data_IF_130440563020
#
_entry.id   IF_130440563020
#
_cell.length_a   1.000
_cell.length_b   1.000
_cell.length_c   1.000
_cell.angle_alpha   90.00
_cell.angle_beta   90.00
_cell.angle_gamma   90.00
#
_symmetry.space_group_name_H-M   'P 1'
#
loop_
_entity.id
_entity.type
_entity.pdbx_description
1 polymer ?
#
# COMPACT_ATOMS: atom_id res chain seq x y z
N UNK A 1 3.99 14.95 0.06
CA UNK A 1 2.56 14.69 -0.23
C UNK A 1 2.19 14.36 1.50
N UNK A 2 3.08 13.52 1.99
CA UNK A 2 3.22 12.86 3.72
C UNK A 2 2.87 14.07 4.51
N UNK A 3 3.41 15.35 4.83
CA UNK A 3 3.46 16.24 5.22
C UNK A 3 1.93 17.15 4.74
N UNK A 4 1.56 16.95 4.08
CA UNK A 4 -0.04 17.75 3.52
C UNK A 4 -0.90 16.43 4.14
N UNK A 5 -0.85 15.27 4.18
CA UNK A 5 -1.87 14.64 4.83
C UNK A 5 -1.97 14.48 6.15
N UNK A 6 -0.54 15.58 6.96
CA UNK A 6 -0.65 15.18 8.42
C UNK A 6 -1.55 16.67 8.98
N UNK A 7 -0.83 17.45 8.12
CA UNK A 7 -2.13 18.54 8.52
C UNK A 7 -3.29 18.29 8.12
N UNK A 8 -3.34 17.57 7.04
CA UNK A 8 -5.19 17.50 6.38
C UNK A 8 -5.48 16.83 7.61
N UNK A 9 -5.14 15.80 8.47
CA UNK A 9 -5.59 14.66 9.24
C UNK A 9 -5.94 15.91 10.63
N UNK A 10 -5.23 16.57 10.76
CA UNK A 10 -5.09 17.36 11.95
C UNK A 10 -6.36 18.53 11.60
N UNK A 11 -6.24 18.87 10.59
CA UNK A 11 -7.54 19.71 10.44
C UNK A 11 -8.51 18.93 10.76
N UNK A 12 -8.72 17.94 9.68
CA UNK A 12 -10.08 17.30 10.34
C UNK A 12 -10.34 16.66 11.31
N UNK A 13 -9.40 16.42 12.13
CA UNK A 13 -9.49 15.39 13.73
C UNK A 13 -9.28 14.23 13.61
N UNK A 14 -8.68 13.60 12.66
CA UNK A 14 -8.41 12.17 12.39
C UNK A 14 -7.29 11.75 13.19
N UNK A 15 -7.62 10.26 13.73
CA UNK A 15 -6.60 10.28 14.19
C UNK A 15 -5.60 9.14 13.17
N UNK A 16 -5.06 9.42 12.32
CA UNK A 16 -4.54 8.36 11.19
C UNK A 16 -3.00 8.71 11.22
N UNK A 17 -1.76 7.94 11.04
CA UNK A 17 -0.38 7.77 10.88
C UNK A 17 -0.06 8.03 9.40
N UNK A 18 0.78 8.82 9.01
CA UNK A 18 1.45 9.13 8.04
C UNK A 18 2.81 9.22 8.11
N UNK A 19 3.50 8.03 7.18
CA UNK A 19 5.10 8.00 7.22
C UNK A 19 5.69 7.68 5.93
N UNK A 20 7.10 8.39 5.54
CA UNK A 20 7.56 7.85 4.39
C UNK A 20 7.90 6.26 4.63
N UNK A 21 8.15 5.98 3.79
CA UNK A 21 8.83 4.31 3.65
C UNK A 21 8.45 3.35 2.46
N UNK A 22 10.03 2.66 2.20
CA UNK A 22 10.03 2.16 0.68
C UNK A 22 8.66 1.00 1.09
N UNK A 23 7.82 0.72 0.28
CA UNK A 23 6.68 -0.19 -0.42
C UNK A 23 7.08 -1.61 -0.58
N UNK A 24 8.44 -1.73 -1.22
CA UNK A 24 9.05 -2.77 -1.80
C UNK A 24 9.65 -3.64 -0.14
N UNK A 25 9.76 -2.81 0.70
CA UNK A 25 10.00 -2.96 2.16
C UNK A 25 9.71 -2.46 3.39
N UNK A 26 8.44 -2.87 3.74
CA UNK A 26 7.51 -2.36 4.85
C UNK A 26 7.81 -2.93 6.25
N UNK A 27 8.74 -4.24 6.19
CA UNK A 27 9.51 -4.78 7.33
C UNK A 27 8.79 -5.86 7.88
N UNK A 28 8.57 -6.37 8.93
CA UNK A 28 7.97 -7.03 9.52
C UNK A 28 7.11 -6.60 11.19
N UNK A 29 7.91 -5.68 11.57
CA UNK A 29 7.89 -5.25 12.99
C UNK A 29 6.35 -5.04 12.94
N UNK A 30 5.38 -4.43 12.56
CA UNK A 30 4.13 -4.53 12.50
C UNK A 30 3.46 -4.90 11.09
N UNK A 31 2.14 -5.33 11.68
CA UNK A 31 1.15 -6.27 10.63
C UNK A 31 -0.38 -5.21 10.77
N UNK A 32 -1.19 -5.12 9.57
CA UNK A 32 -2.46 -5.00 9.59
C UNK A 32 -3.50 -5.90 8.92
N UNK A 33 -4.25 -6.36 9.49
CA UNK A 33 -5.55 -6.68 9.26
C UNK A 33 -6.55 -6.42 7.58
N UNK A 34 -6.07 -5.08 7.34
CA UNK A 34 -6.40 -4.86 6.15
C UNK A 34 -5.44 -3.91 5.34
N UNK A 35 -4.83 -4.03 4.02
CA UNK A 35 -3.78 -3.28 3.41
C UNK A 35 -4.83 -3.14 2.00
N UNK A 36 -4.70 -1.77 2.22
CA UNK A 36 -5.11 -1.11 0.53
C UNK A 36 -4.60 -0.75 -0.19
N UNK A 37 -3.92 -1.24 -1.70
CA UNK A 37 -3.32 -0.68 -2.67
C UNK A 37 -4.55 -0.16 -3.26
N UNK A 38 -3.98 1.19 -3.76
CA UNK A 38 -4.98 2.41 -4.89
C UNK A 38 -3.52 2.53 -6.01
N UNK A 39 -3.68 1.81 -6.42
CA UNK A 39 -2.82 2.32 -8.22
C UNK A 39 -1.56 1.85 -8.12
N UNK A 40 -0.83 1.89 -6.74
CA UNK A 40 0.62 1.65 -6.59
C UNK A 40 1.08 0.57 -7.28
N UNK A 41 0.54 -0.82 -7.09
CA UNK A 41 1.30 -2.15 -7.44
C UNK A 41 1.29 -2.43 -9.39
N UNK A 42 0.42 -1.31 -10.43
CA UNK A 42 0.54 -1.82 -11.45
C UNK A 42 1.86 -0.71 -12.15
N UNK A 43 2.40 0.24 -11.40
CA UNK A 43 3.72 0.92 -11.85
C UNK A 43 5.01 0.20 -11.37
N UNK A 44 4.58 -0.57 -11.01
CA UNK A 44 5.92 -1.82 -10.69
C UNK A 44 5.94 -2.68 -11.93
N UNK A 45 7.32 -3.22 -12.34
CA UNK A 45 7.66 -4.34 -13.42
C UNK A 45 7.62 -5.38 -12.56
N UNK A 46 7.69 -6.63 -13.66
CA UNK A 46 7.75 -8.46 -12.86
C UNK A 46 8.46 -8.25 -11.62
N UNK A 47 9.88 -8.02 -11.27
CA UNK A 47 10.69 -8.12 -10.72
C UNK A 47 10.13 -7.32 -9.26
N UNK A 48 9.62 -5.94 -9.55
CA UNK A 48 9.32 -5.61 -7.99
C UNK A 48 8.16 -5.51 -7.67
N UNK A 49 6.74 -6.04 -8.73
CA UNK A 49 6.02 -6.52 -8.63
C UNK A 49 6.31 -7.67 -7.49
N UNK A 50 6.94 -8.77 -7.56
CA UNK A 50 7.19 -10.23 -6.49
C UNK A 50 7.74 -9.42 -5.48
N UNK A 51 8.64 -8.24 -5.50
CA UNK A 51 9.14 -7.70 -4.25
C UNK A 51 8.17 -6.84 -3.30
N UNK A 52 7.28 -6.09 -4.44
CA UNK A 52 6.25 -5.65 -3.15
C UNK A 52 5.31 -6.71 -2.94
N UNK A 53 4.82 -7.59 -3.21
CA UNK A 53 4.02 -8.89 -2.66
C UNK A 53 4.56 -9.56 -1.58
N UNK A 54 5.61 -9.61 -1.73
CA UNK A 54 6.20 -10.06 -0.78
C UNK A 54 6.45 -9.47 0.63
N UNK A 55 6.64 -8.14 0.50
CA UNK A 55 6.47 -6.81 1.41
C UNK A 55 5.04 -7.01 1.63
N UNK A 56 4.40 -7.29 1.07
CA UNK A 56 2.81 -7.21 1.83
C UNK A 56 2.64 -8.10 2.66
N UNK A 57 3.21 -9.36 1.95
CA UNK A 57 2.96 -10.42 3.08
C UNK A 57 3.45 -10.29 4.53
N UNK A 58 4.70 -9.50 4.31
CA UNK A 58 5.33 -9.40 5.71
C UNK A 58 4.68 -8.57 6.68
N UNK A 59 4.23 -7.79 6.08
CA UNK A 59 2.90 -6.87 6.89
C UNK A 59 1.41 -7.28 7.00
N UNK A 60 1.39 -8.16 7.02
CA UNK A 60 -0.02 -9.27 7.20
C UNK A 60 0.29 -10.66 8.40
N UNK A 61 -0.85 -10.89 8.76
CA UNK A 61 -0.88 -12.08 9.55
C UNK A 61 -2.07 -12.73 9.16
N UNK A 62 -2.19 -14.12 9.71
CA UNK A 62 -3.53 -15.05 9.31
C UNK A 62 -4.53 -14.32 9.29
N UNK A 63 -5.45 -13.96 8.57
CA UNK A 63 -6.61 -13.50 8.69
C UNK A 63 -6.61 -12.28 7.92
N UNK A 64 -5.49 -10.99 7.78
CA UNK A 64 -5.26 -9.96 7.34
C UNK A 64 -6.16 -10.27 5.66
N UNK A 65 -6.30 -9.07 5.14
CA UNK A 65 -6.81 -8.66 3.86
C UNK A 65 -6.02 -7.71 3.15
N UNK A 66 -6.05 -8.35 1.70
CA UNK A 66 -4.83 -7.24 0.66
C UNK A 66 -6.09 -6.76 -0.77
N UNK A 67 -6.67 -5.43 -0.46
CA UNK A 67 -7.37 -5.38 -1.50
C UNK A 67 -6.48 -4.31 -2.62
N UNK A 68 -6.26 -4.57 -3.55
CA UNK A 68 -4.94 -3.87 -4.82
C UNK A 68 -6.66 -3.56 -6.22
N UNK A 69 -6.35 -2.48 -5.74
CA UNK A 69 -7.02 -1.45 -7.57
C UNK A 69 -6.34 -1.52 -8.41
N UNK A 70 -5.66 -2.23 -9.11
CA UNK A 70 -4.75 -1.76 -10.47
C UNK A 70 -5.37 -1.68 -11.92
N UNK A 71 -4.70 -1.07 -12.67
CA UNK A 71 -5.15 -1.34 -13.68
C UNK A 71 -4.85 -2.12 -14.74
N UNK A 72 -5.39 -2.89 -15.62
CA UNK A 72 -5.37 -4.17 -16.37
C UNK A 72 -5.56 -3.72 -18.00
N UNK A 73 -4.92 -4.00 -18.49
CA UNK A 73 -4.84 -4.45 -20.08
C UNK A 73 -5.61 -5.41 -20.70
N UNK A 74 -6.35 -5.91 -20.33
CA UNK A 74 -7.38 -6.70 -20.42
C UNK A 74 -8.84 -6.37 -20.77
N UNK A 75 -8.69 -5.17 -20.58
CA UNK A 75 -10.05 -4.55 -20.79
C UNK A 75 -10.15 -3.79 -21.86
N UNK A 76 -11.65 -3.27 -22.35
CA UNK A 76 -11.47 -2.27 -23.60
C UNK A 76 -11.24 -0.89 -23.44
N UNK A 77 -10.09 -0.63 -24.12
CA UNK A 77 -9.36 0.88 -23.95
C UNK A 77 -8.27 1.02 -23.20
N UNK A 78 -7.25 -0.41 -23.02
CA UNK A 78 -5.94 -0.33 -23.22
C UNK A 78 -5.40 -0.79 -24.40
#
# INVERSE_FOLDING_TARGET
AVEQARRNAKAQGVNARFEVADALNLGSSTTYDTIVDSALFHIFDDRDRAAYVRSLYGATHPGSVVHVLALSDAGRGF
#
